data_IF_845276015418
#
_entry.id   IF_845276015418
#
_cell.length_a   1.000
_cell.length_b   1.000
_cell.length_c   1.000
_cell.angle_alpha   90.00
_cell.angle_beta   90.00
_cell.angle_gamma   90.00
#
_symmetry.space_group_name_H-M   'P 1'
#
loop_
_entity.id
_entity.type
_entity.pdbx_description
1 polymer ?
#
# COMPACT_ATOMS: atom_id res chain seq x y z
N UNK A 1 -3.57 -5.89 -15.28
CA UNK A 1 -5.07 -5.89 -15.26
C UNK A 1 -5.02 -4.42 -14.81
N UNK A 2 -5.83 -3.75 -15.70
CA UNK A 2 -6.11 -2.62 -15.31
C UNK A 2 -6.86 -2.02 -13.64
N UNK A 3 -6.38 -1.55 -12.71
CA UNK A 3 -7.40 -0.91 -11.98
C UNK A 3 -7.70 0.25 -12.59
N UNK A 4 -8.79 0.36 -12.63
CA UNK A 4 -9.77 1.08 -13.06
C UNK A 4 -10.37 1.78 -11.13
N UNK A 5 -9.82 2.92 -11.21
CA UNK A 5 -10.06 3.99 -10.12
C UNK A 5 -11.54 5.10 -10.39
N UNK A 6 -11.56 5.32 -11.24
CA UNK A 6 -12.66 5.73 -11.96
C UNK A 6 -13.96 6.42 -11.33
N UNK A 7 -14.76 5.82 -10.62
CA UNK A 7 -15.97 6.19 -9.89
C UNK A 7 -16.48 6.47 -8.58
N UNK A 8 -15.47 6.54 -7.33
CA UNK A 8 -16.45 7.04 -6.29
C UNK A 8 -15.37 8.03 -5.25
N UNK A 9 -14.94 9.18 -6.87
CA UNK A 9 -13.68 10.22 -5.79
C UNK A 9 -15.26 11.37 -6.16
N UNK A 10 -16.38 11.28 -6.69
CA UNK A 10 -17.66 12.68 -6.49
C UNK A 10 -18.18 12.85 -5.58
N UNK A 11 -18.54 12.25 -4.37
CA UNK A 11 -19.69 12.19 -3.68
C UNK A 11 -19.09 12.79 -2.68
N UNK A 12 -18.39 13.43 -2.09
CA UNK A 12 -18.14 14.07 -0.58
C UNK A 12 -17.50 15.46 -0.87
N UNK A 13 -18.34 16.22 -1.70
CA UNK A 13 -18.28 18.03 -1.67
C UNK A 13 -18.87 18.50 -1.66
N UNK A 14 -20.10 18.05 -0.83
CA UNK A 14 -21.26 19.27 -0.31
C UNK A 14 -22.17 18.92 0.89
N UNK A 15 -21.40 19.28 1.78
CA UNK A 15 -22.21 19.83 3.51
C UNK A 15 -21.31 20.60 4.42
N UNK A 16 -20.97 21.84 3.46
CA UNK A 16 -21.02 22.97 4.86
C UNK A 16 -20.49 24.10 4.09
N UNK A 17 -22.32 24.74 4.30
CA UNK A 17 -22.27 26.23 4.33
C UNK A 17 -23.99 26.42 5.32
N UNK A 18 -23.47 26.64 6.33
CA UNK A 18 -24.62 27.05 7.03
C UNK A 18 -24.14 27.37 8.39
N UNK A 19 -23.34 28.29 8.77
CA UNK A 19 -23.16 28.95 10.29
C UNK A 19 -22.34 30.21 10.28
N UNK A 20 -23.58 30.66 10.48
CA UNK A 20 -23.35 32.10 11.13
C UNK A 20 -23.41 32.39 12.59
N UNK A 21 -22.36 33.21 13.06
CA UNK A 21 -22.56 33.49 14.64
C UNK A 21 -22.22 32.32 15.52
N UNK A 22 -21.23 32.48 16.12
CA UNK A 22 -21.08 32.30 17.99
C UNK A 22 -19.37 32.43 18.09
N UNK A 23 -19.11 32.78 18.90
CA UNK A 23 -17.67 33.38 19.58
C UNK A 23 -17.74 32.65 20.00
N UNK A 24 -16.99 31.12 20.22
CA UNK A 24 -16.11 30.42 21.34
C UNK A 24 -15.02 29.27 20.49
N UNK A 25 -13.99 29.32 21.34
CA UNK A 25 -12.88 28.37 21.23
C UNK A 25 -13.50 27.31 21.56
N UNK A 26 -13.72 26.65 20.04
CA UNK A 26 -13.71 25.54 20.04
C UNK A 26 -11.93 24.88 19.47
N UNK A 27 -11.72 23.83 20.56
CA UNK A 27 -10.51 23.30 20.51
C UNK A 27 -10.58 22.56 19.07
N UNK A 28 -10.43 22.34 18.34
CA UNK A 28 -10.02 21.93 17.21
C UNK A 28 -10.02 20.03 17.18
N UNK A 29 -10.84 19.36 17.87
CA UNK A 29 -11.01 17.89 17.49
C UNK A 29 -9.99 17.39 16.71
N UNK A 30 -9.51 17.02 17.11
CA UNK A 30 -8.13 15.71 15.95
C UNK A 30 -9.46 15.56 14.53
N UNK A 31 -9.21 15.83 13.42
CA UNK A 31 -10.23 15.58 12.48
C UNK A 31 -10.65 13.63 12.24
N UNK A 32 -11.19 13.46 12.91
CA UNK A 32 -11.49 11.93 12.56
C UNK A 32 -10.81 11.50 11.35
N UNK A 33 -10.27 10.43 11.47
CA UNK A 33 -9.33 10.15 10.62
C UNK A 33 -10.79 9.36 9.56
N UNK A 34 -10.61 9.78 8.48
CA UNK A 34 -11.46 9.20 7.21
C UNK A 34 -11.43 7.71 6.87
N UNK A 35 -11.89 7.05 7.69
CA UNK A 35 -11.55 5.51 7.59
C UNK A 35 -12.31 5.34 5.74
N UNK A 36 -11.38 4.98 5.01
CA UNK A 36 -11.94 4.59 3.70
C UNK A 36 -11.78 3.46 4.02
N UNK A 37 -12.93 2.82 3.44
CA UNK A 37 -13.29 1.16 3.36
C UNK A 37 -11.98 0.53 2.83
N UNK A 38 -11.72 -0.21 3.48
CA UNK A 38 -10.61 -1.13 3.14
C UNK A 38 -10.78 -1.94 1.93
N UNK A 39 -10.56 -1.68 0.94
CA UNK A 39 -10.29 -2.44 -0.42
C UNK A 39 -9.19 -3.62 -0.69
N UNK A 40 -9.96 -4.83 -0.12
CA UNK A 40 -8.74 -5.82 -0.80
C UNK A 40 -8.53 -6.36 -1.96
N UNK A 41 -7.34 -5.74 -2.10
CA UNK A 41 -6.49 -5.81 -3.60
C UNK A 41 -5.48 -6.62 -3.76
N UNK A 42 -5.07 -7.31 -4.96
CA UNK A 42 -3.70 -7.94 -5.04
C UNK A 42 -2.61 -7.15 -5.62
N UNK A 43 -1.38 -7.48 -5.35
CA UNK A 43 -0.45 -6.40 -5.45
C UNK A 43 0.24 -7.35 -6.57
N UNK A 44 0.23 -7.13 -7.79
CA UNK A 44 0.64 -7.84 -9.17
C UNK A 44 2.52 -7.45 -8.93
N UNK A 45 3.19 -8.66 -9.44
CA UNK A 45 4.75 -8.87 -9.35
C UNK A 45 5.16 -7.95 -10.84
N UNK A 46 5.63 -7.01 -11.11
CA UNK A 46 5.95 -6.97 -12.91
C UNK A 46 4.82 -7.33 -13.51
N UNK A 47 5.88 -7.35 -14.64
CA UNK A 47 5.22 -7.96 -15.90
C UNK A 47 5.12 -9.44 -15.93
N UNK A 48 5.16 -10.13 -14.60
CA UNK A 48 4.73 -11.27 -14.32
C UNK A 48 2.99 -11.75 -14.06
N UNK A 49 2.54 -12.74 -13.91
CA UNK A 49 1.21 -13.42 -13.96
C UNK A 49 1.03 -13.61 -12.01
N UNK A 50 2.03 -13.07 -11.30
CA UNK A 50 2.15 -13.42 -10.51
C UNK A 50 1.72 -12.34 -9.10
N UNK A 51 1.24 -12.59 -8.12
CA UNK A 51 0.79 -12.25 -7.33
C UNK A 51 1.51 -12.13 -5.78
N UNK A 52 1.72 -10.60 -5.17
CA UNK A 52 2.64 -10.83 -3.63
C UNK A 52 1.47 -12.27 -2.65
N UNK A 53 2.15 -12.72 -2.33
CA UNK A 53 1.37 -13.68 -1.56
C UNK A 53 2.54 -14.07 -0.16
N UNK A 54 1.55 -14.62 0.78
CA UNK A 54 2.03 -14.80 2.20
C UNK A 54 1.52 -15.41 2.55
N UNK A 55 2.26 -16.58 3.22
CA UNK A 55 2.14 -17.74 3.82
C UNK A 55 2.90 -17.71 5.53
N UNK A 56 2.03 -17.51 6.47
CA UNK A 56 2.62 -17.56 8.12
C UNK A 56 3.71 -16.59 7.87
N UNK A 57 4.78 -16.30 8.00
CA UNK A 57 5.80 -15.10 7.90
C UNK A 57 5.86 -15.13 6.46
N UNK A 58 6.15 -15.96 5.36
CA UNK A 58 7.05 -16.27 4.47
C UNK A 58 6.35 -15.37 3.36
N UNK A 59 7.13 -14.38 2.50
CA UNK A 59 6.61 -13.95 1.09
C UNK A 59 7.15 -14.49 0.15
N UNK A 60 6.28 -14.69 -0.89
CA UNK A 60 6.41 -15.26 -2.41
C UNK A 60 5.90 -14.94 -3.02
N UNK A 61 6.08 -14.78 -4.79
CA UNK A 61 5.06 -14.63 -5.46
C UNK A 61 4.33 -16.01 -6.41
N UNK A 62 2.94 -15.62 -6.47
CA UNK A 62 2.82 -16.88 -6.73
C UNK A 62 1.47 -16.46 -7.90
N UNK A 63 1.10 -17.56 -9.23
CA UNK A 63 0.37 -17.36 -9.62
C UNK A 63 -1.41 -17.32 -8.96
N UNK A 64 -2.85 -16.25 -9.29
CA UNK A 64 -3.43 -16.29 -8.35
C UNK A 64 -4.31 -17.62 -8.23
N UNK A 65 -4.68 -17.68 -6.94
CA UNK A 65 -5.29 -19.34 -6.28
C UNK A 65 -6.88 -18.55 -6.15
N UNK A 66 -6.97 -17.69 -5.50
CA UNK A 66 -8.29 -16.81 -4.91
C UNK A 66 -8.05 -16.76 -3.47
N UNK A 67 -7.20 -17.18 -2.75
CA UNK A 67 -6.86 -17.32 -1.51
C UNK A 67 -6.66 -15.80 -0.55
N UNK A 68 -6.69 -16.16 0.52
CA UNK A 68 -6.51 -14.57 1.42
C UNK A 68 -5.41 -14.41 1.47
N UNK A 69 -4.77 -15.03 1.26
CA UNK A 69 -3.14 -15.23 1.50
C UNK A 69 -2.45 -14.31 0.32
N UNK A 70 -3.22 -13.96 -0.73
CA UNK A 70 -2.83 -13.18 -1.84
C UNK A 70 -3.35 -11.91 -1.73
N UNK A 71 -4.00 -11.63 -0.60
CA UNK A 71 -4.92 -10.46 -0.53
C UNK A 71 -4.73 -9.39 0.13
N UNK A 72 -4.81 -7.98 -0.21
CA UNK A 72 -4.03 -7.26 0.50
C UNK A 72 -4.91 -5.50 0.87
N UNK A 73 -4.61 -4.87 1.77
CA UNK A 73 -4.91 -3.97 1.99
C UNK A 73 -3.99 -2.99 2.15
N UNK A 74 -4.19 -1.20 1.86
CA UNK A 74 -2.90 -0.60 1.55
C UNK A 74 -3.96 0.37 3.10
N UNK A 75 -3.34 0.53 3.73
CA UNK A 75 -3.84 1.75 4.92
C UNK A 75 -2.64 2.80 4.77
N UNK A 76 -3.75 4.14 4.78
CA UNK A 76 -2.56 5.93 4.50
C UNK A 76 -2.18 6.29 6.27
N UNK A 77 -0.79 6.15 6.40
CA UNK A 77 -0.52 6.71 7.14
C UNK A 77 -0.60 8.02 7.64
N UNK A 78 0.85 8.53 6.78
CA UNK A 78 0.89 10.41 6.61
C UNK A 78 1.50 10.50 5.01
N UNK A 79 1.15 11.76 5.34
CA UNK A 79 2.50 12.26 3.89
C UNK A 79 2.90 11.30 2.86
N UNK A 80 1.77 10.36 2.06
CA UNK A 80 2.07 9.50 1.04
C UNK A 80 2.78 8.21 1.63
N UNK A 81 2.82 7.84 3.09
CA UNK A 81 3.24 6.87 3.98
C UNK A 81 2.36 5.77 4.11
N UNK A 82 2.46 4.58 3.72
CA UNK A 82 0.99 3.54 4.07
C UNK A 82 2.09 2.40 4.49
N UNK A 83 0.88 1.43 5.13
CA UNK A 83 1.34 0.25 5.63
C UNK A 83 0.64 -0.69 4.12
N UNK A 84 0.84 -2.04 4.14
CA UNK A 84 0.82 -3.07 3.94
C UNK A 84 0.39 -3.96 4.01
N UNK A 85 -1.02 -3.92 4.66
CA UNK A 85 -1.58 -5.55 5.68
C UNK A 85 -2.04 -6.22 4.75
N UNK A 86 -1.74 -7.52 5.68
CA UNK A 86 -1.87 -8.59 4.90
C UNK A 86 -3.84 -9.18 5.52
N UNK A 87 -4.75 -9.20 4.49
CA UNK A 87 -6.10 -9.12 5.11
C UNK A 87 -6.70 -10.39 5.50
N UNK A 88 -5.70 -11.50 5.49
CA UNK A 88 -5.44 -13.05 6.14
C UNK A 88 -5.80 -13.06 8.02
N UNK A 89 -4.78 -11.98 8.14
CA UNK A 89 -4.26 -12.31 9.47
C UNK A 89 -4.23 -10.62 9.96
N UNK A 90 -4.59 -9.68 9.39
CA UNK A 90 -3.72 -8.19 10.11
C UNK A 90 -2.46 -8.00 10.20
N UNK A 91 -1.43 -8.62 9.25
CA UNK A 91 -0.14 -8.70 10.05
C UNK A 91 0.59 -7.74 8.50
N UNK A 92 1.55 -7.03 9.18
CA UNK A 92 2.51 -6.13 8.00
C UNK A 92 3.41 -6.63 7.15
N UNK A 93 3.41 -5.91 5.78
CA UNK A 93 4.72 -6.23 5.53
C UNK A 93 5.67 -5.75 6.10
N UNK A 94 7.22 -6.37 6.15
CA UNK A 94 8.12 -5.82 6.63
C UNK A 94 9.22 -6.20 6.63
N UNK A 95 10.66 -5.68 6.52
CA UNK A 95 12.20 -5.46 6.47
C UNK A 95 12.58 -6.13 7.67
N UNK A 96 13.46 -7.24 7.66
CA UNK A 96 13.72 -7.04 8.60
C UNK A 96 15.41 -7.98 7.80
N UNK A 97 16.52 -7.19 8.06
CA UNK A 97 17.41 -7.91 7.42
C UNK A 97 18.00 -7.56 5.97
N UNK A 98 17.15 -6.38 5.65
CA UNK A 98 16.71 -6.71 3.92
C UNK A 98 16.24 -7.85 3.34
N UNK A 99 15.81 -8.65 3.99
CA UNK A 99 14.38 -9.87 3.79
C UNK A 99 13.15 -8.83 3.74
N UNK A 100 11.84 -9.21 3.00
CA UNK A 100 10.78 -9.64 3.55
C UNK A 100 9.66 -9.93 4.09
N UNK A 101 9.21 -9.65 5.07
CA UNK A 101 8.45 -11.10 5.89
C UNK A 101 7.16 -10.33 6.43
N UNK A 102 6.45 -11.08 7.18
CA UNK A 102 4.74 -10.60 8.12
C UNK A 102 5.48 -10.20 9.43
N UNK A 103 5.11 -9.35 10.17
CA UNK A 103 5.23 -9.06 10.84
C UNK A 103 3.84 -8.24 12.01
N UNK A 104 3.64 -8.45 12.75
CA UNK A 104 2.54 -7.40 14.29
C UNK A 104 2.95 -6.22 13.88
N UNK A 105 1.72 -5.40 13.63
CA UNK A 105 2.26 -3.79 13.55
C UNK A 105 2.79 -3.13 15.04
N UNK A 106 3.83 -2.67 15.11
CA UNK A 106 4.61 -2.36 15.92
C UNK A 106 5.42 -0.73 15.82
N UNK A 107 4.30 -0.24 15.20
CA UNK A 107 4.85 0.97 14.78
C UNK A 107 5.80 1.65 14.32
N UNK A 108 6.44 0.95 13.49
CA UNK A 108 8.24 0.77 12.93
C UNK A 108 8.24 1.23 11.40
N UNK A 109 9.15 1.91 11.23
CA UNK A 109 9.80 2.80 10.14
C UNK A 109 9.42 1.49 9.20
N UNK A 110 10.22 0.20 9.33
CA UNK A 110 10.69 -1.01 8.64
C UNK A 110 9.00 -1.72 8.43
N UNK A 111 7.96 -1.15 8.64
CA UNK A 111 6.23 -1.57 8.51
C UNK A 111 6.11 -0.39 7.57
N UNK A 112 6.51 0.88 7.28
CA UNK A 112 6.05 2.00 6.18
C UNK A 112 6.85 2.34 5.06
N UNK A 113 5.86 2.44 4.16
CA UNK A 113 6.11 2.17 2.45
C UNK A 113 5.51 3.14 2.32
N UNK A 114 6.39 3.64 0.92
CA UNK A 114 6.16 5.19 -0.10
C UNK A 114 5.54 4.00 -1.57
N UNK A 115 4.62 4.58 -2.27
CA UNK A 115 4.21 3.94 -3.36
C UNK A 115 4.19 4.99 -4.63
N UNK A 116 4.80 4.84 -5.18
CA UNK A 116 4.92 5.77 -6.20
C UNK A 116 4.84 5.13 -7.76
N UNK A 117 4.34 6.00 -8.54
CA UNK A 117 3.83 5.90 -9.65
C UNK A 117 5.35 5.57 -10.37
N UNK A 118 5.63 4.86 -11.35
CA UNK A 118 6.69 4.94 -12.40
C UNK A 118 6.84 5.24 -13.57
N UNK A 119 5.91 4.63 -14.36
CA UNK A 119 5.14 4.86 -15.85
C UNK A 119 3.57 5.03 -15.63
N UNK A 120 3.50 6.51 -17.21
CA UNK A 120 2.11 6.77 -16.93
C UNK A 120 1.70 6.84 -18.23
N UNK A 121 0.38 5.88 -18.64
CA UNK A 121 -0.13 6.25 -20.01
C UNK A 121 -0.71 7.45 -20.41
N UNK A 122 -1.28 7.45 -21.42
CA UNK A 122 -1.45 8.51 -22.44
C UNK A 122 -2.33 9.70 -21.87
N UNK A 123 -3.39 9.16 -20.51
CA UNK A 123 -4.28 9.85 -19.60
C UNK A 123 -3.24 10.27 -18.56
N UNK A 124 -2.12 9.81 -17.75
CA UNK A 124 -1.35 10.42 -16.87
C UNK A 124 -1.01 9.21 -15.83
N UNK A 125 -1.72 8.06 -15.89
CA UNK A 125 -2.60 7.41 -15.07
C UNK A 125 -1.26 6.26 -14.53
N UNK A 126 -0.45 6.03 -13.19
CA UNK A 126 0.82 5.46 -13.43
C UNK A 126 0.28 3.84 -13.70
N UNK A 127 0.87 3.09 -14.92
CA UNK A 127 0.77 1.68 -15.19
C UNK A 127 1.56 0.77 -14.32
N UNK A 128 2.67 1.67 -13.56
CA UNK A 128 3.46 0.98 -12.73
C UNK A 128 4.12 1.49 -11.17
N UNK A 129 3.78 0.56 -10.38
CA UNK A 129 4.30 1.52 -9.10
C UNK A 129 5.60 0.63 -8.28
N UNK A 130 6.67 1.85 -7.79
CA UNK A 130 7.60 1.23 -7.00
C UNK A 130 7.06 1.60 -5.84
N UNK A 131 7.25 0.33 -4.57
CA UNK A 131 7.36 0.40 -3.31
C UNK A 131 8.13 0.48 -2.42
N UNK A 132 8.58 1.43 -1.71
CA UNK A 132 10.01 1.96 -1.41
C UNK A 132 9.44 1.94 0.52
N UNK A 133 10.23 1.29 1.04
CA UNK A 133 10.48 0.89 2.53
C UNK A 133 11.00 2.10 3.23
N UNK A 134 10.34 2.73 4.17
CA UNK A 134 10.60 4.40 4.55
C UNK A 134 12.01 4.44 5.20
N UNK A 135 12.54 3.00 5.98
CA UNK A 135 13.58 2.69 6.28
C UNK A 135 15.00 2.60 6.12
N UNK A 136 15.09 2.07 4.72
CA UNK A 136 15.96 1.61 3.84
C UNK A 136 16.17 2.66 2.70
N UNK A 137 15.01 3.21 2.30
CA UNK A 137 15.05 3.68 1.37
C UNK A 137 15.23 3.49 -0.15
N UNK A 138 14.96 1.92 -0.20
CA UNK A 138 15.07 0.88 -0.69
C UNK A 138 13.78 0.02 -1.50
N UNK A 139 13.49 -0.16 -2.35
CA UNK A 139 12.32 -0.72 -3.37
C UNK A 139 12.21 -2.14 -3.20
N UNK A 140 11.05 -2.53 -3.12
CA UNK A 140 10.58 -3.93 -2.89
C UNK A 140 11.10 -4.48 -4.34
N UNK A 141 11.75 -5.77 -4.01
CA UNK A 141 12.29 -6.16 -4.83
C UNK A 141 12.28 -7.61 -5.23
N UNK A 142 11.50 -8.36 -6.31
CA UNK A 142 11.10 -9.33 -6.21
C UNK A 142 12.58 -10.49 -6.75
N UNK A 143 12.94 -11.42 -5.88
CA UNK A 143 13.73 -12.19 -6.67
C UNK A 143 13.02 -13.91 -7.53
N UNK A 144 13.10 -13.93 -9.11
CA UNK A 144 12.42 -15.19 -9.25
C UNK A 144 12.89 -16.71 -9.29
N UNK A 145 14.47 -16.34 -9.24
CA UNK A 145 15.52 -17.72 -9.09
C UNK A 145 15.12 -18.26 -7.74
N UNK A 146 14.64 -17.42 -6.73
CA UNK A 146 14.36 -17.69 -5.28
C UNK A 146 13.30 -17.71 -4.50
N UNK A 147 12.27 -16.94 -5.48
CA UNK A 147 11.02 -16.71 -5.36
C UNK A 147 10.58 -16.12 -4.06
N UNK A 148 11.61 -15.33 -4.06
CA UNK A 148 11.72 -14.35 -2.48
C UNK A 148 11.63 -12.52 -2.92
N UNK A 149 11.02 -12.10 -1.59
CA UNK A 149 11.07 -10.43 -1.69
C UNK A 149 12.35 -10.20 -0.74
N UNK A 150 12.95 -8.91 -1.45
CA UNK A 150 14.09 -8.17 -0.02
C UNK A 150 13.84 -6.28 -1.06
N UNK A 151 14.83 -5.86 -0.35
CA UNK A 151 14.62 -4.78 -0.52
C UNK A 151 16.02 -4.12 -1.67
N UNK A 152 16.33 -3.64 -3.00
CA UNK A 152 17.35 -2.99 -3.16
C UNK A 152 17.25 -1.97 -3.26
N UNK A 153 18.34 -0.94 -3.68
CA UNK A 153 18.00 0.31 -4.62
C UNK A 153 17.46 0.38 -6.00
N UNK A 154 16.17 1.17 -6.35
CA UNK A 154 15.44 1.08 -7.73
C UNK A 154 16.38 1.72 -8.73
N UNK A 155 17.12 1.18 -9.76
CA UNK A 155 17.87 0.75 -10.76
C UNK A 155 17.35 1.61 -11.86
N UNK A 156 15.84 1.84 -12.19
CA UNK A 156 14.88 2.17 -13.09
C UNK A 156 14.90 1.24 -14.86
N UNK A 157 15.49 -0.19 -14.44
CA UNK A 157 15.36 -1.31 -15.47
C UNK A 157 13.54 -2.02 -14.76
N UNK A 158 12.64 -1.92 -15.69
CA UNK A 158 12.14 -2.98 -16.22
C UNK A 158 12.23 -4.43 -16.10
#
# INVERSE_FOLDING_TARGET
MQISWKKECAVAMTAILCCSMLPEWIPFSAAAAVSYPVQEIRIGVGDTDRNLFAENTTISAQTQTGSQNEKWSITYVQDGVYEIVQSANGALLTVQNGSCTLAADADQTEQRWNIVGVQNDFDGYALYYKIVNCKSNQALTFSPETNTFSTAAYTGAM
#
